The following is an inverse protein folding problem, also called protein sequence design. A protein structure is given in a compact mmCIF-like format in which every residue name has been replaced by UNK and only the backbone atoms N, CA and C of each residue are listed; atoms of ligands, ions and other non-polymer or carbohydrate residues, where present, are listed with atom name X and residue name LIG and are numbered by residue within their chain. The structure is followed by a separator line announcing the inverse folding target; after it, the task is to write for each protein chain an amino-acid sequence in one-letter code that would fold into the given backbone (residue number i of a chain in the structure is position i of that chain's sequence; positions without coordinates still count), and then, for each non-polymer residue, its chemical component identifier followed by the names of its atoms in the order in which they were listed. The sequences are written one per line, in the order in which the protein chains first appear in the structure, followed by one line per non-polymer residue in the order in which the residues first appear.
data_IF_007111534704
#
_entry.id   IF_007111534704
#
_cell.length_a   1.000
_cell.length_b   1.000
_cell.length_c   1.000
_cell.angle_alpha   90.00
_cell.angle_beta   90.00
_cell.angle_gamma   90.00
#
_symmetry.space_group_name_H-M   'P 1'
#
loop_
_entity.id
_entity.type
_entity.pdbx_description
1 polymer ?
#
# COMPACT_ATOMS: atom_id res chain seq x y z
N UNK A 1 -41.04 -1.89 -24.05
CA UNK A 1 -41.66 -2.54 -22.68
C UNK A 1 -40.83 -1.69 -21.93
N UNK A 2 -40.79 -0.85 -21.09
CA UNK A 2 -39.80 -0.25 -19.85
C UNK A 2 -40.82 0.05 -18.74
N UNK A 3 -41.06 -0.70 -18.06
CA UNK A 3 -41.08 -1.35 -16.48
C UNK A 3 -41.11 -2.14 -15.70
N UNK A 4 -40.35 -2.07 -14.62
CA UNK A 4 -40.54 -2.78 -13.47
C UNK A 4 -39.09 -3.42 -12.53
N UNK A 5 -37.75 -2.56 -12.81
CA UNK A 5 -37.63 -3.03 -11.30
C UNK A 5 -36.74 -1.91 -10.35
N UNK A 6 -37.75 -1.06 -9.83
CA UNK A 6 -37.41 0.04 -8.96
C UNK A 6 -37.99 -0.27 -7.66
N UNK A 7 -38.30 -0.92 -6.68
CA UNK A 7 -39.12 -0.63 -5.66
C UNK A 7 -37.86 -1.64 -4.42
N UNK A 8 -37.52 -1.27 -3.80
CA UNK A 8 -36.88 -1.27 -2.11
C UNK A 8 -35.59 -0.65 -1.71
N UNK A 9 -36.06 0.25 -1.71
CA UNK A 9 -35.36 1.54 -0.30
C UNK A 9 -35.99 2.13 -0.02
N UNK A 10 -36.24 2.65 1.58
CA UNK A 10 -37.24 3.30 2.45
C UNK A 10 -38.45 2.33 3.51
N UNK A 11 -37.74 1.61 4.26
CA UNK A 11 -38.76 2.20 5.24
C UNK A 11 -37.83 1.55 6.60
N UNK A 12 -38.15 2.42 7.54
CA UNK A 12 -36.97 2.25 9.22
C UNK A 12 -36.70 4.00 9.47
N UNK A 13 -37.25 4.84 9.76
CA UNK A 13 -36.76 5.44 10.70
C UNK A 13 -38.55 6.26 11.42
N UNK A 14 -38.01 6.14 12.76
CA UNK A 14 -38.53 6.96 13.41
C UNK A 14 -39.79 5.62 15.10
N UNK A 15 -38.97 5.38 15.84
CA UNK A 15 -39.18 5.71 17.22
C UNK A 15 -38.36 6.67 18.20
N UNK A 16 -39.14 7.81 18.22
CA UNK A 16 -38.47 8.25 19.73
C UNK A 16 -39.59 8.35 20.73
N UNK A 17 -38.87 8.25 21.88
CA UNK A 17 -40.18 8.52 23.60
C UNK A 17 -39.15 7.59 24.28
N UNK A 18 -38.43 7.69 25.50
CA UNK A 18 -38.85 8.92 26.00
C UNK A 18 -38.03 8.64 27.79
N UNK A 19 -37.26 9.73 28.01
CA UNK A 19 -36.89 9.71 29.89
C UNK A 19 -36.77 8.73 30.30
N UNK A 20 -35.34 8.12 30.98
CA UNK A 20 -35.45 8.30 32.49
C UNK A 20 -33.96 8.41 32.65
N UNK A 21 -34.08 9.99 33.50
CA UNK A 21 -32.54 10.30 34.09
C UNK A 21 -32.53 9.64 35.37
N UNK A 22 -31.69 8.94 36.05
CA UNK A 22 -31.72 8.45 37.23
C UNK A 22 -30.68 9.35 38.20
N UNK A 23 -30.57 10.29 38.88
CA UNK A 23 -29.85 11.24 39.59
C UNK A 23 -30.02 10.44 41.18
N UNK A 24 -28.66 10.63 42.18
CA UNK A 24 -28.40 10.41 43.10
C UNK A 24 -27.07 11.14 43.68
N UNK A 25 -27.10 12.24 44.48
CA UNK A 25 -26.60 13.32 45.10
C UNK A 25 -25.31 12.96 46.05
N UNK A 26 -24.29 14.06 45.64
CA UNK A 26 -23.30 14.31 46.94
C UNK A 26 -21.82 13.57 46.91
N UNK A 27 -20.57 14.73 46.98
CA UNK A 27 -20.67 15.51 47.73
C UNK A 27 -19.35 15.80 47.19
N UNK A 28 -19.22 17.47 47.66
CA UNK A 28 -17.96 18.70 47.46
C UNK A 28 -17.32 18.46 48.07
N UNK A 29 -15.70 18.79 47.96
CA UNK A 29 -14.95 19.44 48.40
C UNK A 29 -13.78 20.25 47.89
N UNK A 30 -13.82 21.80 47.89
CA UNK A 30 -13.35 22.02 47.05
C UNK A 30 -11.62 22.48 48.43
N UNK A 31 -10.90 22.31 47.77
CA UNK A 31 -9.37 22.92 48.81
C UNK A 31 -8.24 23.43 47.72
N UNK A 32 -7.85 24.86 47.71
CA UNK A 32 -6.71 25.38 46.67
C UNK A 32 -5.64 25.59 48.09
N UNK A 33 -4.44 26.83 47.83
CA UNK A 33 -3.56 26.07 47.14
C UNK A 33 -2.16 26.19 48.08
N UNK A 34 -0.95 26.24 47.38
CA UNK A 34 0.42 26.86 47.92
C UNK A 34 1.40 25.59 48.38
N UNK A 35 2.85 25.38 47.39
CA UNK A 35 4.23 25.38 48.01
C UNK A 35 4.60 26.06 46.66
N UNK A 36 5.10 27.27 46.43
CA UNK A 36 6.45 27.30 46.21
C UNK A 36 7.68 27.02 46.91
N UNK A 37 8.04 26.71 45.54
CA UNK A 37 9.47 26.57 45.90
C UNK A 37 10.67 26.71 44.45
N UNK A 38 11.19 28.14 44.33
CA UNK A 38 12.60 28.87 44.44
C UNK A 38 12.94 28.37 42.65
N UNK A 39 12.92 28.91 41.79
CA UNK A 39 13.76 29.30 40.81
C UNK A 39 15.27 28.83 41.28
N UNK A 40 15.54 28.46 40.36
CA UNK A 40 17.06 28.26 39.51
C UNK A 40 17.81 27.99 38.32
N UNK A 41 18.35 28.92 37.16
CA UNK A 41 18.64 29.48 36.53
C UNK A 41 19.61 28.60 35.73
N UNK A 42 19.34 27.52 34.97
CA UNK A 42 20.40 27.32 33.42
C UNK A 42 21.96 27.62 33.40
N UNK A 43 22.61 26.69 33.33
CA UNK A 43 23.25 26.90 32.10
C UNK A 43 23.69 25.57 31.88
N UNK A 44 22.70 24.80 30.30
CA UNK A 44 22.86 23.83 29.50
C UNK A 44 23.73 24.48 28.25
N UNK A 45 24.52 24.01 28.42
CA UNK A 45 25.52 23.84 26.79
C UNK A 45 24.62 23.62 25.72
N UNK A 46 24.13 24.73 24.45
CA UNK A 46 23.64 23.65 23.65
C UNK A 46 24.44 23.13 22.54
N UNK A 47 24.17 21.68 22.95
CA UNK A 47 24.12 21.29 21.65
C UNK A 47 23.38 21.53 20.59
N UNK A 48 23.90 22.20 19.83
CA UNK A 48 23.41 22.12 18.14
C UNK A 48 22.41 21.06 17.78
N UNK A 49 21.41 21.71 16.82
CA UNK A 49 20.08 20.71 16.47
C UNK A 49 21.33 19.30 15.57
N UNK A 50 20.65 18.07 16.62
CA UNK A 50 21.01 16.54 15.85
C UNK A 50 20.40 16.70 14.68
N UNK A 51 21.05 16.42 13.96
CA UNK A 51 20.48 15.54 11.91
C UNK A 51 19.69 14.72 13.01
N UNK A 52 18.73 14.88 12.57
CA UNK A 52 17.51 13.80 13.32
C UNK A 52 17.91 12.42 11.81
N UNK A 53 18.44 11.83 12.92
CA UNK A 53 18.37 10.18 12.34
C UNK A 53 17.54 9.77 11.32
N UNK A 54 17.56 9.91 10.51
CA UNK A 54 16.39 9.41 9.42
C UNK A 54 16.43 8.08 9.37
N UNK A 55 15.47 7.34 9.20
CA UNK A 55 15.45 5.78 8.71
C UNK A 55 15.62 5.64 7.76
N UNK A 56 16.62 4.99 7.03
CA UNK A 56 16.78 4.19 5.75
C UNK A 56 15.88 2.87 5.33
N UNK A 57 14.34 3.15 4.77
CA UNK A 57 14.14 2.09 4.55
C UNK A 57 13.91 1.49 2.83
N UNK A 58 15.03 1.91 2.52
CA UNK A 58 15.53 1.52 0.79
C UNK A 58 16.68 0.48 1.51
N UNK A 59 17.06 0.46 2.64
CA UNK A 59 18.21 -0.13 2.44
C UNK A 59 17.82 -1.61 1.90
N UNK A 60 19.10 -2.60 2.16
CA UNK A 60 19.52 -3.81 1.02
C UNK A 60 18.50 -4.80 2.02
N UNK A 61 17.61 -5.70 1.86
CA UNK A 61 16.42 -5.93 2.63
C UNK A 61 16.85 -7.07 2.30
N UNK A 62 17.42 -8.54 2.98
CA UNK A 62 16.96 -9.67 2.54
C UNK A 62 15.97 -10.15 2.77
N UNK A 63 15.84 -10.93 1.12
CA UNK A 63 14.75 -12.06 1.20
C UNK A 63 14.88 -13.48 1.15
N UNK A 64 14.65 -13.62 2.92
CA UNK A 64 14.87 -15.24 2.96
C UNK A 64 14.05 -16.50 2.63
N UNK A 65 12.58 -15.46 1.85
CA UNK A 65 11.55 -16.81 1.68
C UNK A 65 11.71 -16.55 -0.07
N UNK A 66 12.78 -15.94 -0.08
CA UNK A 66 12.99 -15.73 -2.03
C UNK A 66 11.56 -15.48 -3.12
N UNK A 67 10.83 -14.46 -2.35
CA UNK A 67 9.87 -14.17 -3.40
C UNK A 67 9.98 -13.32 -4.65
N UNK A 68 11.57 -12.74 -4.68
CA UNK A 68 11.72 -11.86 -5.68
C UNK A 68 12.83 -13.07 -6.46
N UNK A 69 12.31 -13.05 -7.98
CA UNK A 69 13.03 -13.67 -9.04
C UNK A 69 14.40 -12.64 -9.30
N UNK A 70 15.27 -13.30 -9.68
CA UNK A 70 16.39 -12.56 -10.16
C UNK A 70 15.91 -11.97 -11.76
N UNK A 71 16.13 -10.51 -11.69
CA UNK A 71 16.17 -9.52 -12.70
C UNK A 71 16.26 -10.23 -14.19
N UNK A 72 15.57 -10.38 -14.98
CA UNK A 72 16.01 -10.69 -15.78
C UNK A 72 17.98 -9.94 -16.80
N UNK A 73 18.47 -10.46 -17.55
CA UNK A 73 19.84 -10.10 -17.68
C UNK A 73 20.11 -8.85 -18.68
N UNK A 74 19.14 -8.59 -19.78
CA UNK A 74 18.46 -8.02 -20.63
C UNK A 74 17.14 -7.10 -20.29
N UNK A 75 17.34 -6.37 -19.38
CA UNK A 75 16.29 -5.13 -19.39
C UNK A 75 16.38 -4.39 -20.52
N UNK A 76 15.02 -3.94 -21.01
CA UNK A 76 15.10 -3.00 -21.86
C UNK A 76 15.18 -1.27 -21.46
N UNK A 77 15.28 -0.40 -22.13
CA UNK A 77 15.59 0.78 -21.72
C UNK A 77 14.00 1.28 -20.98
N UNK A 78 14.37 2.47 -20.35
CA UNK A 78 13.29 3.15 -19.73
C UNK A 78 12.51 3.74 -21.11
N UNK A 79 10.92 3.74 -21.07
CA UNK A 79 10.97 4.65 -21.90
C UNK A 79 10.57 5.99 -22.13
N UNK A 80 10.77 7.26 -22.87
CA UNK A 80 10.63 8.63 -22.53
C UNK A 80 9.70 9.11 -21.90
N UNK A 81 8.57 8.19 -21.43
CA UNK A 81 7.52 9.27 -20.56
C UNK A 81 7.32 8.05 -19.44
N UNK A 82 8.31 7.02 -19.37
CA UNK A 82 8.34 6.56 -17.72
C UNK A 82 8.54 7.52 -16.87
N UNK A 83 7.33 7.37 -15.80
CA UNK A 83 8.14 8.20 -14.49
C UNK A 83 7.53 7.29 -13.04
N UNK A 84 8.90 7.62 -12.25
CA UNK A 84 8.53 6.42 -10.63
C UNK A 84 8.58 7.79 -10.44
N UNK A 85 7.28 7.82 -9.13
CA UNK A 85 7.43 9.21 -8.12
C UNK A 85 7.07 8.26 -6.85
N UNK A 86 7.72 9.17 -5.79
CA UNK A 86 7.38 8.20 -4.87
C UNK A 86 6.76 9.67 -3.70
N UNK A 87 6.81 9.75 -2.47
CA UNK A 87 6.24 10.64 -1.58
C UNK A 87 7.28 11.55 -0.81
N UNK A 88 7.38 12.30 -1.07
CA UNK A 88 5.97 13.44 -0.79
C UNK A 88 5.87 14.24 -2.12
N UNK A 89 6.72 13.98 -3.20
CA UNK A 89 6.60 14.69 -4.50
C UNK A 89 4.93 14.12 -5.35
N UNK A 90 4.45 14.56 -5.26
CA UNK A 90 3.09 14.29 -6.37
C UNK A 90 3.12 13.74 -7.74
N UNK A 91 2.23 12.66 -8.02
CA UNK A 91 2.82 11.79 -9.18
C UNK A 91 2.09 12.95 -10.40
N UNK A 92 3.12 12.58 -11.17
CA UNK A 92 3.19 13.30 -12.44
C UNK A 92 2.39 12.54 -13.61
N UNK A 93 0.94 12.46 -13.42
CA UNK A 93 -0.03 11.49 -14.73
C UNK A 93 0.11 11.74 -16.46
N UNK A 94 1.33 11.90 -16.93
CA UNK A 94 1.75 12.53 -17.93
C UNK A 94 1.68 11.47 -19.09
N UNK A 95 1.23 10.06 -18.65
CA UNK A 95 0.76 9.52 -19.29
C UNK A 95 -0.81 9.07 -18.60
N UNK A 96 -1.46 8.20 -19.74
CA UNK A 96 -2.98 8.01 -19.64
C UNK A 96 -3.12 6.87 -18.68
N UNK A 97 -2.15 6.19 -18.22
CA UNK A 97 -2.00 5.09 -17.74
C UNK A 97 -1.34 5.53 -15.94
N UNK A 98 -1.67 4.39 -15.13
CA UNK A 98 -0.65 4.78 -13.75
C UNK A 98 -0.33 3.28 -12.77
N UNK A 99 0.28 3.53 -12.28
CA UNK A 99 0.42 1.98 -11.39
C UNK A 99 0.37 2.20 -9.97
N UNK A 100 -0.03 2.10 -8.93
CA UNK A 100 0.00 1.92 -7.72
C UNK A 100 0.67 1.04 -6.97
N UNK A 101 1.94 0.96 -6.44
CA UNK A 101 2.21 -0.23 -6.02
C UNK A 101 2.30 -0.65 -4.58
N UNK A 102 0.65 -0.58 -4.32
CA UNK A 102 0.40 -1.15 -2.70
C UNK A 102 0.63 -2.16 -2.48
N UNK A 103 1.55 -2.33 -0.52
CA UNK A 103 1.60 -3.61 0.03
C UNK A 103 2.84 -3.32 0.70
N UNK A 104 3.08 -4.48 1.26
CA UNK A 104 4.19 -4.55 2.29
C UNK A 104 5.53 -3.51 2.41
N UNK A 105 5.45 -2.54 2.61
CA UNK A 105 7.02 -2.00 3.32
C UNK A 105 7.47 -1.92 4.76
N UNK A 106 6.14 -2.17 6.02
CA UNK A 106 6.49 -2.08 7.34
C UNK A 106 7.59 -1.45 7.87
N UNK A 107 7.86 -0.45 7.47
CA UNK A 107 8.64 0.71 7.82
C UNK A 107 10.57 0.11 7.61
N UNK A 108 10.43 -0.07 6.31
CA UNK A 108 11.54 -1.36 5.86
C UNK A 108 12.03 -3.04 6.30
N UNK A 109 10.67 -3.05 6.65
CA UNK A 109 10.99 -4.68 7.17
C UNK A 109 10.86 -5.36 6.07
N UNK A 110 9.65 -5.23 5.44
CA UNK A 110 9.27 -5.56 3.93
C UNK A 110 10.62 -5.41 2.43
N UNK A 111 11.00 -6.49 1.80
CA UNK A 111 11.77 -6.98 0.93
C UNK A 111 11.03 -5.39 -0.02
N UNK A 112 12.28 -4.99 -1.01
CA UNK A 112 12.08 -3.61 -1.77
C UNK A 112 11.82 -4.02 -3.50
N UNK A 113 10.56 -4.85 -3.22
CA UNK A 113 9.58 -5.45 -4.35
C UNK A 113 9.34 -3.92 -5.45
N UNK A 114 9.15 -3.25 -4.91
CA UNK A 114 8.48 -2.24 -5.39
C UNK A 114 9.51 -1.80 -6.84
N UNK A 115 11.04 -1.47 -5.93
CA UNK A 115 11.43 -1.35 -6.76
C UNK A 115 12.24 -2.27 -8.22
N UNK A 116 12.07 -3.34 -8.01
CA UNK A 116 11.78 -5.10 -8.24
C UNK A 116 10.57 -4.85 -9.82
N UNK A 117 9.78 -4.41 -9.17
CA UNK A 117 8.42 -3.95 -9.95
C UNK A 117 8.88 -2.71 -10.97
N UNK A 118 9.03 -2.33 -10.70
CA UNK A 118 9.82 -1.15 -11.39
C UNK A 118 10.13 -1.28 -12.53
N UNK A 119 11.35 -1.78 -12.44
CA UNK A 119 12.58 -2.74 -13.28
C UNK A 119 11.47 -3.25 -14.25
N UNK A 120 10.73 -4.21 -14.00
CA UNK A 120 10.08 -4.79 -15.14
C UNK A 120 8.75 -4.23 -15.66
N UNK A 121 8.70 -2.64 -15.20
CA UNK A 121 7.73 -2.16 -16.05
C UNK A 121 8.04 -0.69 -17.00
N UNK A 122 9.33 -0.79 -16.48
CA UNK A 122 10.06 0.83 -16.77
C UNK A 122 9.78 1.10 -18.26
N UNK A 123 9.83 -0.02 -19.11
CA UNK A 123 9.98 0.17 -20.65
C UNK A 123 8.79 0.76 -20.67
N UNK A 124 7.77 0.72 -20.65
CA UNK A 124 6.47 1.41 -20.59
C UNK A 124 5.99 2.82 -20.44
N UNK A 125 4.92 3.47 -21.40
CA UNK A 125 5.08 4.83 -21.16
C UNK A 125 3.84 4.44 -19.88
N UNK A 126 4.54 4.40 -18.64
CA UNK A 126 3.58 4.74 -17.57
C UNK A 126 3.98 5.34 -16.24
N UNK A 127 3.26 6.03 -15.15
CA UNK A 127 3.05 6.84 -14.04
C UNK A 127 3.57 5.53 -13.25
N UNK A 128 4.36 5.03 -12.44
CA UNK A 128 4.38 4.50 -11.45
C UNK A 128 4.52 5.23 -10.20
N UNK A 129 3.24 5.22 -9.37
CA UNK A 129 3.32 5.84 -7.68
C UNK A 129 3.36 4.56 -7.04
N UNK A 130 5.01 5.10 -6.12
CA UNK A 130 5.74 4.27 -5.19
C UNK A 130 5.45 4.72 -3.82
N UNK A 131 4.38 4.36 -3.02
CA UNK A 131 4.63 4.95 -1.37
C UNK A 131 6.28 4.60 -0.77
N UNK A 132 6.57 3.69 -0.77
CA UNK A 132 7.68 3.25 -0.30
C UNK A 132 8.64 5.00 -0.75
N UNK A 133 9.09 5.60 0.39
CA UNK A 133 10.22 6.89 0.48
C UNK A 133 11.38 6.59 1.36
N UNK A 134 12.52 6.44 0.59
CA UNK A 134 13.86 5.97 1.51
C UNK A 134 13.94 6.98 2.71
N UNK A 135 13.60 7.16 3.19
CA UNK A 135 13.83 7.72 4.27
C UNK A 135 12.55 8.23 5.30
N UNK A 136 12.27 7.74 6.25
CA UNK A 136 11.33 8.23 7.29
C UNK A 136 12.06 8.84 8.68
N UNK A 137 11.47 9.84 9.01
CA UNK A 137 11.82 10.74 10.62
C UNK A 137 11.30 9.89 10.98
N UNK A 138 11.96 9.33 11.99
CA UNK A 138 11.66 7.75 13.17
C UNK A 138 10.50 8.68 14.21
N UNK A 139 10.67 10.29 14.63
CA UNK A 139 9.81 10.88 15.43
C UNK A 139 8.62 11.29 15.10
N UNK A 140 8.20 10.47 13.63
CA UNK A 140 6.52 10.70 13.17
C UNK A 140 6.05 9.85 13.97
N UNK A 141 4.81 10.38 14.57
CA UNK A 141 3.52 9.88 14.67
C UNK A 141 2.57 9.45 14.24
N UNK A 142 2.12 7.97 14.25
CA UNK A 142 0.86 7.79 13.70
C UNK A 142 -0.35 8.39 14.19
N UNK A 143 -0.87 9.50 13.94
CA UNK A 143 -1.22 10.63 14.57
C UNK A 143 -1.31 11.58 13.67
N UNK A 144 -2.90 11.85 12.81
CA UNK A 144 -3.25 12.99 11.70
C UNK A 144 -3.31 14.24 12.32
N UNK A 145 -2.45 14.61 12.73
CA UNK A 145 -1.95 15.80 13.37
C UNK A 145 -0.25 16.30 13.28
N UNK A 146 0.38 14.91 13.12
CA UNK A 146 1.57 14.76 12.84
C UNK A 146 1.58 15.26 11.17
N UNK A 147 2.60 16.04 11.02
CA UNK A 147 2.60 16.75 9.38
C UNK A 147 3.19 15.28 8.42
N UNK A 148 4.33 15.15 9.13
CA UNK A 148 5.32 14.06 8.00
C UNK A 148 4.25 12.68 7.60
N UNK A 149 3.65 12.12 8.81
CA UNK A 149 2.50 11.51 8.53
C UNK A 149 1.30 11.61 8.21
N UNK A 150 0.89 12.71 8.33
CA UNK A 150 -0.53 13.30 6.99
C UNK A 150 -0.20 13.03 5.49
N UNK A 151 1.21 13.96 5.35
CA UNK A 151 1.61 14.00 4.19
C UNK A 151 1.88 12.37 3.44
N UNK A 152 2.38 11.09 3.94
CA UNK A 152 2.26 10.33 3.31
C UNK A 152 0.83 9.47 3.10
N UNK A 153 0.16 9.22 4.45
CA UNK A 153 -1.16 9.08 4.17
C UNK A 153 -1.84 9.34 3.09
N UNK A 154 -2.08 10.64 2.69
CA UNK A 154 -3.00 11.51 1.75
C UNK A 154 -2.57 11.58 0.73
N UNK A 155 -1.02 11.48 0.27
CA UNK A 155 -0.33 10.84 -0.60
C UNK A 155 -0.83 10.12 -1.31
N UNK A 156 -0.37 8.56 -0.43
CA UNK A 156 -1.35 7.42 -0.53
C UNK A 156 -2.77 7.53 -1.07
N UNK A 157 -3.22 7.90 -0.45
CA UNK A 157 -4.79 7.85 -0.41
C UNK A 157 -5.36 8.64 -2.11
N UNK A 158 -4.88 9.96 -2.46
CA UNK A 158 -4.88 10.18 -3.54
C UNK A 158 -3.83 9.47 -5.28
N UNK A 159 -2.67 9.23 -4.25
CA UNK A 159 -2.63 8.07 -5.58
C UNK A 159 -2.85 7.22 -5.79
N UNK A 160 -3.31 6.27 -4.51
CA UNK A 160 -4.49 5.14 -4.76
C UNK A 160 -6.01 5.46 -5.61
N UNK A 161 -6.44 6.24 -5.48
CA UNK A 161 -7.45 7.61 -6.27
C UNK A 161 -7.50 7.25 -7.73
N UNK A 162 -6.26 8.07 -8.38
CA UNK A 162 -6.13 8.03 -9.77
C UNK A 162 -5.10 7.08 -10.32
N UNK A 163 -5.18 5.81 -9.36
CA UNK A 163 -4.55 4.68 -9.95
C UNK A 163 -5.30 4.22 -11.17
N UNK A 164 -4.84 3.73 -12.69
CA UNK A 164 -5.55 3.03 -13.05
C UNK A 164 -5.10 1.11 -13.26
N UNK A 165 -4.33 1.48 -12.30
CA UNK A 165 -4.10 -0.37 -11.68
C UNK A 165 -3.49 0.01 -9.93
N UNK A 166 -4.22 -0.67 -9.25
CA UNK A 166 -3.39 -1.33 -8.03
C UNK A 166 -2.91 -2.52 -7.88
N UNK A 167 -1.46 -2.49 -8.00
CA UNK A 167 -0.54 -3.73 -7.50
C UNK A 167 -0.46 -3.82 -6.02
N UNK A 168 -1.14 -5.04 -5.18
CA UNK A 168 -0.84 -5.48 -3.81
C UNK A 168 -0.20 -6.77 -3.65
N UNK A 169 1.10 -6.09 -3.46
CA UNK A 169 1.64 -7.38 -2.75
C UNK A 169 1.99 -7.57 -0.86
N UNK A 170 1.63 -8.96 -0.86
CA UNK A 170 1.98 -9.50 0.95
C UNK A 170 3.24 -9.95 0.91
N UNK A 171 3.85 -9.61 1.35
CA UNK A 171 5.45 -9.86 1.83
C UNK A 171 4.90 -11.32 2.75
N UNK A 172 5.30 -12.10 2.72
CA UNK A 172 5.26 -13.42 4.03
C UNK A 172 5.46 -13.42 5.12
N UNK A 173 6.62 -12.58 5.07
CA UNK A 173 7.65 -12.20 6.52
C UNK A 173 7.01 -11.10 7.10
N UNK A 174 5.76 -10.79 6.83
CA UNK A 174 5.57 -9.20 7.09
C UNK A 174 4.04 -9.17 7.94
N UNK A 175 3.39 -8.26 8.73
CA UNK A 175 1.76 -8.63 8.95
C UNK A 175 0.86 -7.51 7.85
N UNK A 176 1.45 -6.31 7.48
CA UNK A 176 0.63 -5.33 6.36
C UNK A 176 -0.82 -4.80 6.75
N UNK A 177 -0.80 -5.01 8.22
CA UNK A 177 -2.39 -4.28 8.48
C UNK A 177 -2.96 -2.97 7.66
N UNK A 178 -1.94 -2.11 6.99
CA UNK A 178 -2.52 -0.89 6.16
C UNK A 178 -2.71 -1.51 5.05
N UNK A 179 -2.25 -2.12 4.26
CA UNK A 179 -2.51 -2.79 2.84
C UNK A 179 -3.78 -3.67 2.97
N UNK A 180 -3.99 -4.08 4.05
CA UNK A 180 -5.67 -5.06 4.31
C UNK A 180 -6.73 -4.16 4.33
N UNK A 181 -6.41 -3.09 4.81
CA UNK A 181 -7.16 -1.69 5.05
C UNK A 181 -7.75 -0.98 3.75
N UNK A 182 -6.36 -0.92 2.63
CA UNK A 182 -6.76 -0.37 1.70
C UNK A 182 -7.05 -1.71 0.17
N UNK A 183 -6.64 -2.92 0.60
CA UNK A 183 -7.63 -4.29 -0.31
C UNK A 183 -8.85 -3.85 0.17
N UNK A 184 -9.11 -3.37 1.15
CA UNK A 184 -10.90 -3.57 1.70
C UNK A 184 -11.31 -2.44 0.85
N UNK A 185 -10.96 -1.43 1.13
CA UNK A 185 -10.94 0.16 0.11
C UNK A 185 -11.37 0.22 -0.91
N UNK A 186 -10.66 -1.05 -1.72
CA UNK A 186 -10.68 -0.99 -3.63
C UNK A 186 -10.98 -2.20 -3.79
N UNK A 187 -11.55 -2.81 -3.08
CA UNK A 187 -11.57 -4.33 -3.83
C UNK A 187 -12.43 -4.29 -4.76
N UNK A 188 -13.71 -3.67 -4.30
CA UNK A 188 -14.58 -2.98 -5.64
C UNK A 188 -14.51 -2.87 -7.09
N UNK A 189 -13.45 -1.98 -7.16
CA UNK A 189 -12.98 -1.12 -8.10
C UNK A 189 -12.61 -1.32 -9.26
N UNK A 190 -12.21 -2.91 -9.35
CA UNK A 190 -11.82 -3.44 -10.95
C UNK A 190 -10.77 -3.02 -11.84
N UNK A 191 -9.53 -2.33 -10.65
CA UNK A 191 -8.27 -1.63 -10.74
C UNK A 191 -7.51 -2.49 -10.13
N UNK A 192 -7.70 -3.85 -9.65
CA UNK A 192 -7.25 -4.53 -8.34
C UNK A 192 -6.43 -5.76 -8.81
N UNK A 193 -4.90 -5.98 -8.08
CA UNK A 193 -4.42 -7.57 -8.65
C UNK A 193 -3.54 -7.29 -7.27
N UNK A 194 -3.59 -8.62 -7.03
CA UNK A 194 -3.11 -8.99 -5.79
C UNK A 194 -2.18 -10.43 -6.13
N UNK A 195 -0.85 -9.74 -5.05
CA UNK A 195 -0.02 -11.15 -4.76
C UNK A 195 0.26 -11.75 -3.50
N UNK A 196 -0.39 -12.93 -2.96
CA UNK A 196 -0.38 -13.29 -1.92
C UNK A 196 -0.07 -14.97 -1.55
N UNK A 197 1.32 -14.84 -1.33
CA UNK A 197 1.79 -16.13 -1.42
C UNK A 197 1.58 -17.27 -0.22
N UNK A 198 1.67 -18.68 -0.40
CA UNK A 198 0.80 -18.97 0.82
C UNK A 198 1.67 -18.98 2.36
N UNK A 199 2.84 -18.38 2.18
CA UNK A 199 3.03 -17.96 3.48
C UNK A 199 2.41 -16.73 4.48
N UNK A 200 2.13 -16.06 3.78
CA UNK A 200 1.38 -15.26 4.22
C UNK A 200 0.09 -15.22 5.61
N UNK A 201 0.58 -14.52 6.61
CA UNK A 201 -0.63 -15.05 7.56
C UNK A 201 -2.36 -14.84 7.77
N UNK A 202 -2.16 -14.06 7.20
CA UNK A 202 -3.35 -14.16 7.09
C UNK A 202 -4.24 -13.92 5.50
N UNK A 203 -3.34 -14.88 5.24
CA UNK A 203 -3.79 -15.27 3.21
C UNK A 203 -5.28 -15.60 2.72
N UNK A 204 -5.81 -16.59 3.66
CA UNK A 204 -7.11 -17.16 3.54
C UNK A 204 -8.11 -15.61 3.70
N UNK A 205 -8.09 -15.22 4.29
CA UNK A 205 -8.56 -13.47 4.39
C UNK A 205 -8.83 -13.01 3.45
N UNK A 206 -6.83 -13.06 2.34
CA UNK A 206 -6.92 -11.92 1.51
C UNK A 206 -7.58 -12.70 0.24
N UNK A 207 -7.30 -14.00 0.16
CA UNK A 207 -7.61 -14.60 -1.00
C UNK A 207 -9.45 -14.90 -1.08
N UNK A 208 -10.28 -15.58 0.25
CA UNK A 208 -11.65 -14.80 0.18
C UNK A 208 -12.26 -13.46 -0.37
N UNK A 209 -11.47 -12.38 -0.18
CA UNK A 209 -11.62 -11.31 -0.88
C UNK A 209 -11.88 -10.86 -2.00
N UNK A 210 -10.79 -11.39 -2.71
CA UNK A 210 -10.20 -11.63 -3.97
C UNK A 210 -11.25 -12.41 -4.51
N UNK A 211 -11.55 -13.47 -4.68
CA UNK A 211 -12.70 -14.69 -4.70
C UNK A 211 -14.05 -13.60 -4.94
N UNK A 212 -14.54 -13.04 -3.73
CA UNK A 212 -16.04 -12.41 -3.78
C UNK A 212 -15.48 -11.04 -4.74
N UNK A 213 -14.48 -10.48 -4.96
CA UNK A 213 -14.89 -9.31 -5.65
C UNK A 213 -14.00 -9.30 -7.35
N UNK A 214 -13.58 -11.16 -7.41
CA UNK A 214 -13.02 -11.18 -8.69
C UNK A 214 -12.30 -10.58 -9.61
N UNK A 215 -11.25 -10.60 -8.09
CA UNK A 215 -10.01 -9.68 -8.11
C UNK A 215 -8.67 -10.93 -8.70
N UNK A 216 -8.01 -10.86 -9.71
CA UNK A 216 -6.93 -11.77 -10.14
C UNK A 216 -6.06 -11.81 -8.69
N UNK A 217 -5.57 -12.83 -8.18
CA UNK A 217 -4.97 -12.86 -6.62
C UNK A 217 -4.31 -14.19 -7.43
N UNK A 218 -2.95 -13.85 -6.84
CA UNK A 218 -1.31 -15.00 -7.58
C UNK A 218 -0.83 -14.88 -6.13
N UNK A 219 0.72 -16.27 -6.34
CA UNK A 219 1.19 -16.60 -5.63
C UNK A 219 2.37 -16.55 -5.51
N UNK A 220 2.85 -15.95 -6.42
CA UNK A 220 4.42 -15.30 -6.76
C UNK A 220 4.23 -14.23 -7.56
N UNK A 221 5.66 -13.38 -7.58
CA UNK A 221 5.75 -12.21 -7.38
C UNK A 221 6.20 -12.32 -9.27
N UNK A 222 6.51 -13.17 -10.06
CA UNK A 222 6.92 -13.00 -11.43
C UNK A 222 5.43 -13.51 -12.08
N UNK A 223 4.45 -13.82 -10.97
CA UNK A 223 2.67 -13.79 -11.97
C UNK A 223 2.55 -12.68 -11.66
N UNK A 224 2.28 -11.93 -10.60
CA UNK A 224 2.68 -10.54 -10.00
C UNK A 224 2.86 -9.82 -11.54
N UNK A 225 4.01 -9.75 -11.42
CA UNK A 225 4.37 -8.97 -12.93
C UNK A 225 3.70 -9.25 -14.55
N UNK A 226 3.06 -10.48 -14.58
CA UNK A 226 2.20 -10.43 -15.71
C UNK A 226 0.62 -10.36 -15.71
N UNK A 227 0.21 -9.99 -14.25
CA UNK A 227 -0.97 -9.55 -13.71
C UNK A 227 -1.00 -8.28 -13.88
N UNK A 228 0.09 -7.54 -13.58
CA UNK A 228 0.08 -6.35 -14.28
C UNK A 228 0.12 -5.64 -15.34
N UNK A 229 1.32 -6.58 -16.62
CA UNK A 229 0.88 -6.29 -17.78
C UNK A 229 -0.81 -6.35 -18.16
N UNK A 230 -1.13 -7.59 -18.06
CA UNK A 230 -2.41 -7.97 -18.49
C UNK A 230 -3.27 -6.39 -18.09
N UNK A 231 -3.56 -6.65 -17.09
CA UNK A 231 -4.48 -5.43 -16.31
C UNK A 231 -3.91 -4.03 -17.05
N UNK A 232 -2.87 -3.87 -17.00
CA UNK A 232 -2.35 -2.91 -18.25
C UNK A 232 -2.97 -2.24 -19.56
N UNK A 233 -2.73 -3.30 -20.17
CA UNK A 233 -3.42 -3.93 -21.87
C UNK A 233 -4.91 -3.55 -21.51
N UNK A 234 -5.65 -4.34 -20.58
CA UNK A 234 -7.11 -4.56 -20.48
C UNK A 234 -7.48 -3.17 -20.27
N UNK A 235 -6.75 -1.93 -19.79
CA UNK A 235 -7.35 -0.53 -19.22
C UNK A 235 -7.22 0.17 -20.86
N UNK A 236 -6.35 -0.57 -21.60
CA UNK A 236 -5.79 0.56 -23.07
C UNK A 236 -4.35 0.39 -23.12
N UNK A 237 -3.46 -0.04 -22.34
CA UNK A 237 -2.00 0.59 -22.88
C UNK A 237 -1.42 -0.86 -23.86
N UNK A 238 -1.66 -0.16 -25.10
CA UNK A 238 -1.57 -1.21 -26.12
C UNK A 238 -0.27 -0.88 -26.20
N UNK A 239 1.12 -0.25 -25.60
CA UNK A 239 2.53 -0.69 -25.44
C UNK A 239 2.87 -2.34 -24.86
N UNK A 240 1.34 -2.57 -23.86
CA UNK A 240 1.97 -3.82 -23.96
C UNK A 240 0.93 -5.01 -24.86
N UNK A 241 1.90 -6.12 -25.54
CA UNK A 241 1.31 -6.96 -26.85
C UNK A 241 1.06 -7.92 -26.09
N UNK A 242 0.59 -8.98 -26.61
CA UNK A 242 0.33 -10.60 -26.30
C UNK A 242 1.08 -11.28 -26.32
N UNK A 243 1.98 -10.70 -27.46
CA UNK A 243 3.59 -11.76 -27.17
C UNK A 243 4.99 -11.36 -26.17
N UNK A 244 4.09 -10.51 -25.31
CA UNK A 244 5.29 -9.74 -24.92
C UNK A 244 4.50 -10.69 -22.89
N UNK A 245 3.05 -10.40 -23.27
CA UNK A 245 2.56 -11.43 -21.71
C UNK A 245 2.85 -12.78 -22.05
N UNK A 246 2.50 -13.73 -22.96
CA UNK A 246 3.00 -14.92 -23.40
C UNK A 246 4.68 -14.95 -22.81
N UNK A 247 5.06 -14.64 -23.37
CA UNK A 247 6.53 -14.46 -23.01
C UNK A 247 6.76 -14.66 -21.47
N UNK A 248 6.33 -14.15 -20.87
CA UNK A 248 6.13 -13.83 -19.64
C UNK A 248 5.54 -14.36 -18.32
N UNK A 249 4.60 -15.23 -18.87
CA UNK A 249 3.82 -15.93 -18.85
C UNK A 249 4.64 -17.47 -18.57
N UNK A 250 5.42 -18.02 -19.42
CA UNK A 250 6.08 -19.05 -19.69
C UNK A 250 7.37 -18.64 -19.16
N UNK A 251 8.28 -17.37 -18.64
CA UNK A 251 9.07 -17.01 -17.59
C UNK A 251 8.77 -17.18 -16.55
N UNK A 252 7.29 -16.71 -16.24
CA UNK A 252 6.79 -16.86 -15.02
C UNK A 252 6.68 -18.56 -14.10
N UNK A 253 6.11 -19.22 -15.50
CA UNK A 253 5.68 -20.34 -15.25
C UNK A 253 7.83 -21.25 -14.96
N UNK A 254 8.37 -20.83 -15.33
CA UNK A 254 9.73 -21.27 -15.19
C UNK A 254 9.88 -20.86 -13.62
N UNK A 255 9.80 -19.79 -13.56
CA UNK A 255 10.17 -19.82 -11.62
C UNK A 255 9.36 -20.20 -10.87
N UNK A 256 8.02 -20.52 -11.36
CA UNK A 256 7.00 -21.20 -10.14
C UNK A 256 8.05 -22.64 -9.80
N UNK A 257 8.20 -22.96 -11.17
CA UNK A 257 8.24 -24.57 -10.95
C UNK A 257 9.90 -24.88 -10.71
N UNK A 258 10.54 -23.70 -10.45
CA UNK A 258 12.00 -24.10 -10.27
C UNK A 258 12.08 -24.26 -8.41
N UNK A 259 10.86 -22.73 -7.71
CA UNK A 259 11.07 -22.82 -6.37
C UNK A 259 10.07 -24.47 -5.62
N UNK A 260 8.91 -24.63 -6.79
CA UNK A 260 8.36 -25.86 -5.84
C UNK A 260 9.32 -27.22 -6.10
N UNK A 261 10.67 -27.19 -6.58
CA UNK A 261 11.41 -28.27 -7.10
C UNK A 261 12.25 -27.93 -5.80
N UNK A 262 12.59 -26.73 -5.25
CA UNK A 262 13.58 -26.20 -4.14
C UNK A 262 12.87 -26.92 -3.08
N UNK A 263 11.32 -26.81 -2.60
CA UNK A 263 10.33 -27.19 -1.36
C UNK A 263 10.09 -28.49 -1.49
N UNK A 264 10.36 -29.20 -2.52
CA UNK A 264 10.29 -30.51 -2.71
C UNK A 264 11.48 -31.75 -2.34
#
# INVERSE_FOLDING_TARGET
MLSSVLRSLQSLTTHNNEHQECATPGSSTARDPRKQVLMSSTTFSGAGPSVGKRLNIDGDIPDPSHQLPALPSNLPPPNATYEHSTPPQIPKYINAYSLFLAGSIEMGAAITWQRHMAQFLHHLPLTICNPRRGHWDPDSRPQPSDANFRTQVEWELEALSNASVICFFFDVNTKSPVTMMELGLWAHSGKVIVCCGEGFWKGGNVKLVCERYGIPCVNDFAELVVEAKRMLKQKGLDAVTDEEIQRDEEWAKGIVARKARKEA
#
